data_IF_032561804872
#
_entry.id   IF_032561804872
#
_cell.length_a   1.000
_cell.length_b   1.000
_cell.length_c   1.000
_cell.angle_alpha   90.00
_cell.angle_beta   90.00
_cell.angle_gamma   90.00
#
_symmetry.space_group_name_H-M   'P 1'
#
loop_
_entity.id
_entity.type
_entity.pdbx_description
1 polymer ?
#
# COMPACT_ATOMS: atom_id res chain seq x y z
N UNK A 1 -7.56 -8.58 -21.98
CA UNK A 1 -6.07 -8.64 -21.33
C UNK A 1 -6.08 -8.08 -19.95
N UNK A 2 -5.65 -8.26 -18.59
CA UNK A 2 -5.51 -8.08 -17.32
C UNK A 2 -5.00 -7.09 -17.24
N UNK A 3 -4.78 -5.74 -16.94
CA UNK A 3 -4.19 -4.79 -16.21
C UNK A 3 -3.99 -4.71 -14.89
N UNK A 4 -2.63 -5.05 -14.65
CA UNK A 4 -2.06 -4.82 -13.92
C UNK A 4 -1.80 -3.78 -12.88
N UNK A 5 -2.00 -3.62 -11.61
CA UNK A 5 -1.06 -1.91 -10.82
C UNK A 5 -0.26 -2.84 -9.72
N UNK A 6 0.83 -2.57 -9.74
CA UNK A 6 1.92 -2.66 -8.96
C UNK A 6 1.76 -1.77 -7.68
N UNK A 7 1.20 -2.01 -6.27
CA UNK A 7 1.05 -1.32 -5.41
C UNK A 7 2.35 -1.29 -4.12
N UNK A 8 3.03 -0.46 -3.54
CA UNK A 8 3.41 -0.28 -2.73
C UNK A 8 2.18 1.05 -1.81
N UNK A 9 2.56 0.13 -0.65
CA UNK A 9 1.80 1.31 0.35
C UNK A 9 2.64 1.43 2.09
N UNK A 10 3.93 2.79 1.79
CA UNK A 10 4.69 3.55 2.86
C UNK A 10 3.90 4.12 3.63
N UNK A 11 3.91 3.79 4.80
CA UNK A 11 3.63 4.47 5.96
C UNK A 11 5.12 4.57 7.29
N UNK A 12 4.24 5.71 8.16
CA UNK A 12 5.17 5.44 9.63
C UNK A 12 5.58 4.88 10.52
N UNK A 13 6.71 4.29 11.10
CA UNK A 13 6.48 2.87 11.80
C UNK A 13 5.70 3.20 13.41
N UNK A 14 5.38 4.61 13.61
CA UNK A 14 4.41 5.14 14.58
C UNK A 14 2.88 4.84 14.31
N UNK A 15 2.51 4.08 13.19
CA UNK A 15 1.28 3.44 13.00
C UNK A 15 1.07 2.39 13.40
N UNK A 16 -0.43 1.62 13.90
CA UNK A 16 -0.94 0.20 13.97
C UNK A 16 -0.58 -0.15 12.67
N UNK A 17 -0.24 -0.81 12.22
CA UNK A 17 0.37 -1.77 10.99
C UNK A 17 -1.31 -2.39 10.45
N UNK A 18 -1.39 -3.28 11.96
CA UNK A 18 -2.55 -4.28 12.12
C UNK A 18 -4.07 -3.65 11.78
N UNK A 19 -4.23 -2.57 12.14
CA UNK A 19 -4.94 -1.48 12.27
C UNK A 19 -5.30 -1.09 10.78
N UNK A 20 -4.33 -0.16 10.61
CA UNK A 20 -4.14 -0.16 9.14
C UNK A 20 -4.91 -1.12 8.02
N UNK A 21 -3.92 -2.07 8.29
CA UNK A 21 -4.33 -3.66 7.41
C UNK A 21 -5.86 -3.64 7.58
N UNK A 22 -6.37 -3.87 8.53
CA UNK A 22 -7.67 -4.36 9.14
C UNK A 22 -8.59 -3.08 8.45
N UNK A 23 -8.11 -1.80 8.63
CA UNK A 23 -8.89 -0.34 7.33
C UNK A 23 -8.81 -0.72 6.04
N UNK A 24 -7.76 -0.91 5.46
CA UNK A 24 -7.62 -1.24 4.23
C UNK A 24 -9.01 -2.43 3.79
N UNK A 25 -9.14 -3.46 4.35
CA UNK A 25 -9.48 -4.43 3.96
C UNK A 25 -11.05 -4.51 3.78
N UNK A 26 -11.31 -3.11 4.27
CA UNK A 26 -12.49 -2.34 4.50
C UNK A 26 -12.89 -2.09 3.12
N UNK A 27 -11.88 -1.63 1.49
CA UNK A 27 -12.27 -1.28 0.42
C UNK A 27 -12.55 -2.49 0.02
N UNK A 28 -14.26 -2.20 -1.09
CA UNK A 28 -13.81 -3.60 -1.99
C UNK A 28 -13.61 -3.30 -3.15
N UNK A 29 -12.44 -3.99 -3.88
CA UNK A 29 -11.97 -3.93 -4.99
C UNK A 29 -13.19 -5.28 -5.99
N UNK A 30 -13.69 -4.73 -6.90
CA UNK A 30 -14.52 -5.97 -7.48
C UNK A 30 -15.39 -6.81 -6.45
N UNK A 31 -16.02 -6.73 -5.65
CA UNK A 31 -17.10 -7.08 -4.70
C UNK A 31 -15.88 -8.29 -3.74
N UNK A 32 -14.62 -7.94 -3.64
CA UNK A 32 -13.47 -8.72 -2.99
C UNK A 32 -13.27 -7.48 -2.16
N UNK A 33 -12.30 -7.88 -1.01
CA UNK A 33 -11.60 -7.48 0.10
C UNK A 33 -10.69 -7.22 -0.53
N UNK A 34 -10.26 -5.37 -0.57
CA UNK A 34 -8.92 -5.34 -0.82
C UNK A 34 -7.88 -5.81 0.29
N UNK A 35 -6.88 -6.70 -0.35
CA UNK A 35 -5.50 -6.89 0.67
C UNK A 35 -4.46 -6.77 0.53
N UNK A 36 -3.14 -5.69 1.17
CA UNK A 36 -2.16 -5.29 0.87
C UNK A 36 -1.16 -6.24 2.14
N UNK A 37 -0.44 -6.67 1.41
CA UNK A 37 0.56 -7.95 2.51
C UNK A 37 2.05 -7.11 2.93
N UNK A 38 1.69 -6.91 4.65
CA UNK A 38 2.83 -6.73 5.24
C UNK A 38 4.28 -7.40 4.64
N UNK A 39 5.60 -6.39 4.82
CA UNK A 39 6.42 -7.11 4.25
C UNK A 39 7.24 -8.38 5.07
N UNK A 40 6.67 -7.79 6.75
CA UNK A 40 7.17 -8.95 7.63
C UNK A 40 6.04 -10.07 8.05
N UNK A 41 4.68 -10.13 7.15
CA UNK A 41 4.43 -10.94 7.16
C UNK A 41 4.58 -12.66 7.02
N UNK A 42 4.62 -13.42 7.93
CA UNK A 42 4.65 -14.58 8.02
C UNK A 42 4.15 -15.64 6.63
N UNK A 43 3.08 -15.08 6.10
CA UNK A 43 3.16 -15.75 4.95
C UNK A 43 4.16 -15.25 3.73
N UNK A 44 5.12 -14.43 3.75
CA UNK A 44 6.13 -14.52 3.06
C UNK A 44 7.37 -15.00 3.17
N UNK A 45 8.48 -15.60 2.54
CA UNK A 45 9.47 -15.96 2.41
C UNK A 45 10.25 -15.51 3.33
N UNK A 46 10.66 -16.03 4.51
CA UNK A 46 11.46 -15.22 5.27
C UNK A 46 13.32 -14.63 4.65
N UNK A 47 13.27 -12.82 4.72
CA UNK A 47 14.59 -12.14 4.39
C UNK A 47 14.54 -12.51 2.86
N UNK A 48 13.32 -12.25 1.95
CA UNK A 48 13.20 -12.14 0.96
C UNK A 48 13.45 -10.98 0.56
N UNK A 49 13.40 -9.33 1.36
CA UNK A 49 14.04 -8.20 1.31
C UNK A 49 15.48 -8.31 1.58
N UNK A 50 16.27 -7.35 0.82
CA UNK A 50 17.88 -7.31 1.23
C UNK A 50 18.39 -6.27 2.20
N UNK A 51 19.54 -6.44 2.66
CA UNK A 51 20.06 -5.04 3.40
C UNK A 51 20.75 -5.90 5.05
N UNK A 52 21.18 -4.91 5.54
CA UNK A 52 22.03 -5.50 6.87
C UNK A 52 20.92 -5.09 7.97
N UNK A 53 19.91 -5.27 7.79
CA UNK A 53 19.09 -4.63 8.64
C UNK A 53 17.23 -5.04 8.86
N UNK A 54 16.57 -5.41 9.73
CA UNK A 54 14.87 -5.15 9.20
C UNK A 54 14.38 -4.31 8.92
N UNK A 55 13.75 -4.02 8.18
CA UNK A 55 12.76 -3.07 7.95
C UNK A 55 12.17 -2.23 8.66
N UNK A 56 12.18 -0.94 8.83
CA UNK A 56 11.96 -0.09 9.71
C UNK A 56 10.88 1.02 9.95
N UNK A 57 9.81 0.72 8.92
CA UNK A 57 8.55 1.33 8.78
C UNK A 57 7.61 0.61 8.08
N UNK A 58 6.08 1.12 8.06
CA UNK A 58 5.45 0.19 7.52
C UNK A 58 5.22 0.09 6.12
N UNK A 59 5.19 -1.16 5.55
CA UNK A 59 5.41 -1.14 3.97
C UNK A 59 4.21 -2.38 4.11
N UNK A 60 3.39 -2.03 3.40
CA UNK A 60 2.14 -2.86 2.55
C UNK A 60 2.48 -3.06 0.77
N UNK A 61 2.59 -4.90 0.37
CA UNK A 61 2.82 -5.03 -0.97
C UNK A 61 1.39 -5.25 -1.75
N UNK A 62 1.00 -5.21 -3.14
CA UNK A 62 0.05 -6.14 -3.52
C UNK A 62 0.43 -5.57 -5.13
N UNK A 63 -0.76 -6.69 -5.92
CA UNK A 63 -0.89 -6.49 -7.26
C UNK A 63 -2.10 -6.84 -8.18
N UNK A 64 -2.53 -5.72 -8.22
CA UNK A 64 -4.34 -5.69 -8.65
C UNK A 64 -4.82 -5.52 -10.14
N UNK A 65 -5.53 -6.74 -10.52
CA UNK A 65 -6.12 -6.56 -11.72
C UNK A 65 -7.09 -5.30 -11.67
N UNK A 66 -6.74 -4.16 -12.59
CA UNK A 66 -8.80 -3.20 -12.76
C UNK A 66 -8.67 -2.45 -11.72
N UNK A 67 -7.04 -2.06 -10.88
CA UNK A 67 -7.65 -1.47 -9.68
C UNK A 67 -7.86 -0.19 -10.52
N UNK A 68 -8.84 0.42 -9.44
CA UNK A 68 -9.59 1.57 -9.82
C UNK A 68 -8.85 2.44 -8.77
N UNK A 69 -7.27 3.57 -8.92
CA UNK A 69 -6.81 4.54 -8.39
C UNK A 69 -7.31 5.15 -7.36
N UNK A 70 -7.75 5.94 -7.94
CA UNK A 70 -8.57 7.18 -7.43
C UNK A 70 -9.33 7.04 -6.89
N UNK A 71 -10.53 5.92 -6.62
CA UNK A 71 -11.35 5.29 -6.08
C UNK A 71 -10.66 4.82 -4.82
N UNK A 72 -8.95 4.06 -4.82
CA UNK A 72 -8.37 3.53 -3.49
C UNK A 72 -8.17 4.79 -2.43
N UNK A 73 -7.62 5.82 -3.60
CA UNK A 73 -6.98 7.36 -3.01
C UNK A 73 -7.93 8.13 -2.43
N UNK A 74 -9.26 7.95 -2.70
CA UNK A 74 -10.16 8.15 -2.55
C UNK A 74 -10.63 7.65 -1.22
N UNK A 75 -10.48 6.86 -0.49
CA UNK A 75 -10.76 5.47 0.79
C UNK A 75 -9.95 5.79 1.52
N UNK A 76 -8.69 6.10 0.86
CA UNK A 76 -7.46 6.26 2.25
C UNK A 76 -7.26 7.46 2.91
N UNK A 77 -7.85 8.48 2.40
CA UNK A 77 -8.12 9.64 2.74
C UNK A 77 -9.24 9.49 4.03
N UNK A 78 -10.13 8.51 3.67
CA UNK A 78 -11.06 8.55 4.93
C UNK A 78 -10.24 7.91 5.98
N UNK A 79 -9.04 6.76 6.05
CA UNK A 79 -8.93 6.47 6.60
C UNK A 79 -8.14 6.94 7.98
N UNK A 80 -8.08 6.50 9.43
CA UNK A 80 -7.41 7.06 9.80
C UNK A 80 -6.25 6.78 10.18
N UNK A 81 -5.07 7.74 9.83
CA UNK A 81 -3.67 7.41 9.75
C UNK A 81 -3.49 8.81 11.52
N UNK A 82 -2.19 8.08 12.10
CA UNK A 82 -1.58 8.78 12.73
C UNK A 82 -1.25 9.87 12.63
N UNK A 83 0.27 9.63 11.47
CA UNK A 83 0.75 10.88 11.21
C UNK A 83 0.66 10.10 9.53
N UNK A 84 -0.42 11.04 9.00
CA UNK A 84 -0.81 11.08 7.17
C UNK A 84 0.40 12.07 6.77
N UNK A 85 1.39 12.86 6.90
CA UNK A 85 1.74 13.15 5.93
C UNK A 85 3.48 12.27 5.65
N UNK A 86 3.64 10.94 5.83
CA UNK A 86 3.85 10.05 5.93
C UNK A 86 3.50 8.97 4.89
N UNK A 87 2.20 9.04 4.80
CA UNK A 87 1.61 8.21 3.76
C UNK A 87 1.72 8.33 2.64
N UNK A 88 2.32 7.69 1.88
CA UNK A 88 2.72 7.49 0.53
C UNK A 88 2.52 5.75 -0.33
N UNK A 89 1.61 6.33 -1.67
CA UNK A 89 1.43 4.82 -2.31
C UNK A 89 2.46 5.25 -3.65
N UNK A 90 3.39 4.43 -3.46
CA UNK A 90 4.07 3.84 -5.04
C UNK A 90 3.77 2.96 -5.94
N UNK A 91 3.00 3.43 -7.19
CA UNK A 91 2.75 2.46 -7.60
C UNK A 91 2.97 2.39 -9.09
N UNK A 92 2.98 1.64 -10.00
CA UNK A 92 3.10 1.05 -10.96
C UNK A 92 2.20 0.14 -12.06
N UNK A 93 1.71 0.70 -12.89
CA UNK A 93 1.09 0.34 -14.02
C UNK A 93 1.23 -0.49 -14.93
N UNK A 94 0.79 -1.39 -15.39
CA UNK A 94 1.47 -2.00 -16.84
C UNK A 94 1.79 -1.34 -17.41
N UNK A 95 1.13 -0.38 -18.44
CA UNK A 95 1.72 0.68 -18.91
C UNK A 95 2.79 1.22 -18.64
N UNK A 96 2.64 1.86 -17.09
CA UNK A 96 3.88 2.75 -16.85
C UNK A 96 5.07 2.39 -17.35
N UNK A 97 6.50 3.46 -17.32
CA UNK A 97 7.66 2.96 -18.00
C UNK A 97 8.43 2.68 -16.54
N UNK A 98 8.12 3.84 -15.63
CA UNK A 98 8.46 4.05 -13.84
C UNK A 98 7.09 3.66 -12.64
N UNK A 99 7.67 3.29 -11.70
CA UNK A 99 6.72 4.01 -10.56
C UNK A 99 6.95 4.99 -10.20
N UNK A 100 5.98 5.76 -9.83
CA UNK A 100 5.02 6.91 -9.55
C UNK A 100 4.96 6.86 -8.31
N UNK A 101 5.32 7.83 -7.24
CA UNK A 101 4.85 8.29 -5.83
C UNK A 101 3.96 8.95 -5.95
N UNK A 102 3.18 8.89 -4.67
CA UNK A 102 2.00 9.77 -4.95
C UNK A 102 1.41 9.98 -3.11
N UNK A 103 1.87 11.24 -2.70
CA UNK A 103 1.61 11.53 -1.46
C UNK A 103 0.23 11.59 -1.35
N UNK A 104 -0.34 10.77 -0.45
CA UNK A 104 -1.53 11.09 0.27
C UNK A 104 -2.11 11.96 0.58
N UNK A 105 -1.37 13.04 1.52
CA UNK A 105 -1.43 13.94 2.06
C UNK A 105 -0.49 15.06 1.31
N UNK A 106 -0.66 15.78 0.20
CA UNK A 106 0.48 16.60 -0.20
C UNK A 106 0.80 17.58 0.66
N UNK A 107 1.91 18.21 1.05
CA UNK A 107 2.13 19.61 1.67
C UNK A 107 1.46 20.71 0.31
N UNK A 108 0.98 21.78 1.31
CA UNK A 108 0.35 23.14 0.85
C UNK A 108 1.53 23.81 0.32
#
# INVERSE_FOLDING_TARGET
>A
MSYITNLLIAFSSSEDEEKVQQQLAQYEHHHRPFSAVSVDSPALPTGWYGGSKFWAGGLLIGAYNHLNLDELLAFMRTMQWEVPEFVHLIVKEEQAFKFRVIDLFPEE
#
